data_IF_789864222150
#
_entry.id   IF_789864222150
#
_cell.length_a   1.000
_cell.length_b   1.000
_cell.length_c   1.000
_cell.angle_alpha   90.00
_cell.angle_beta   90.00
_cell.angle_gamma   90.00
#
_symmetry.space_group_name_H-M   'P 1'
#
loop_
_entity.id
_entity.type
_entity.pdbx_description
1 polymer ?
#
# COMPACT_ATOMS: atom_id res chain seq x y z
N UNK A 1 21.63 26.00 -12.68
CA UNK A 1 21.11 25.66 -11.70
C UNK A 1 19.68 26.04 -10.69
N UNK A 2 19.37 27.08 -10.84
CA UNK A 2 18.48 27.93 -10.71
C UNK A 2 17.20 27.26 -11.52
N UNK A 3 17.20 27.41 -12.87
CA UNK A 3 15.79 27.06 -13.54
C UNK A 3 15.24 25.36 -13.45
N UNK A 4 16.54 24.46 -12.92
CA UNK A 4 15.88 23.11 -12.34
C UNK A 4 15.41 22.94 -11.26
N UNK A 5 15.36 23.84 -9.92
CA UNK A 5 14.94 23.93 -8.84
C UNK A 5 13.55 24.41 -9.15
N UNK A 6 12.98 25.27 -10.02
CA UNK A 6 12.35 26.06 -10.71
C UNK A 6 10.82 25.08 -11.25
N UNK A 7 11.63 23.89 -12.26
CA UNK A 7 10.89 23.09 -12.73
C UNK A 7 10.59 22.13 -11.83
N UNK A 8 11.36 21.31 -10.54
CA UNK A 8 10.80 20.48 -10.48
C UNK A 8 9.82 21.12 -9.31
N UNK A 9 9.74 21.51 -8.27
CA UNK A 9 8.66 22.58 -7.94
C UNK A 9 7.26 23.11 -8.94
N UNK A 10 7.41 23.30 -9.34
CA UNK A 10 6.28 23.60 -10.58
C UNK A 10 6.05 21.85 -11.11
N UNK A 11 6.25 20.84 -11.22
CA UNK A 11 5.80 19.41 -11.15
C UNK A 11 5.54 19.13 -10.12
N UNK A 12 5.97 18.83 -8.77
CA UNK A 12 5.72 18.30 -7.33
C UNK A 12 3.85 19.32 -7.29
N UNK A 13 4.03 20.43 -7.32
CA UNK A 13 2.74 21.62 -7.62
C UNK A 13 1.32 20.75 -8.57
N UNK A 14 2.04 20.45 -9.95
CA UNK A 14 0.98 19.82 -10.68
C UNK A 14 0.49 18.55 -10.53
N UNK A 15 1.49 17.50 -9.47
CA UNK A 15 1.53 16.23 -9.11
C UNK A 15 0.05 16.41 -8.07
N UNK A 16 0.62 17.44 -7.09
CA UNK A 16 -0.44 17.59 -5.99
C UNK A 16 -1.96 18.52 -6.29
N UNK A 17 -1.59 18.84 -7.56
CA UNK A 17 -3.32 19.05 -8.09
C UNK A 17 -4.03 18.35 -8.87
N UNK A 18 -3.28 17.29 -9.36
CA UNK A 18 -3.60 16.45 -9.98
C UNK A 18 -4.30 15.13 -8.39
N UNK A 19 -3.90 15.50 -7.46
CA UNK A 19 -4.72 14.68 -6.37
C UNK A 19 -6.41 14.79 -5.85
N UNK A 20 -6.32 15.85 -6.76
CA UNK A 20 -8.01 16.62 -6.71
C UNK A 20 -9.05 15.18 -7.36
N UNK A 21 -8.18 14.97 -8.40
CA UNK A 21 -9.02 13.84 -9.26
C UNK A 21 -9.27 12.95 -8.63
N UNK A 22 -8.46 12.29 -7.43
CA UNK A 22 -8.36 10.86 -6.63
C UNK A 22 -9.82 11.76 -5.15
N UNK A 23 -10.41 12.58 -5.16
CA UNK A 23 -10.93 12.74 -4.04
C UNK A 23 -12.03 11.64 -3.67
N UNK A 24 -12.67 11.32 -4.55
CA UNK A 24 -14.17 10.21 -4.81
C UNK A 24 -13.13 9.23 -3.78
N UNK A 25 -12.50 8.48 -4.62
CA UNK A 25 -11.73 7.46 -3.94
C UNK A 25 -10.75 7.44 -2.78
N UNK A 26 -10.46 8.51 -2.20
CA UNK A 26 -10.07 9.39 -0.93
C UNK A 26 -11.41 8.63 0.09
N UNK A 27 -12.02 9.68 -0.46
CA UNK A 27 -13.21 9.82 0.56
C UNK A 27 -14.18 8.12 0.54
N UNK A 28 -13.92 7.60 -0.23
CA UNK A 28 -14.25 6.09 -0.50
C UNK A 28 -13.42 5.39 0.86
N UNK A 29 -12.64 5.43 0.53
CA UNK A 29 -11.77 4.44 1.35
C UNK A 29 -11.88 5.32 3.04
N UNK A 30 -12.03 6.00 3.24
CA UNK A 30 -11.91 7.42 4.00
C UNK A 30 -13.84 6.73 5.27
N UNK A 31 -14.11 6.10 4.54
CA UNK A 31 -15.76 6.19 4.76
C UNK A 31 -15.66 4.79 5.23
N UNK A 32 -14.63 3.84 4.22
CA UNK A 32 -14.81 2.20 4.91
C UNK A 32 -13.59 2.26 6.28
N UNK A 33 -12.89 2.87 6.27
CA UNK A 33 -11.88 2.92 7.77
C UNK A 33 -12.60 3.15 8.47
N UNK A 34 -13.78 4.64 8.36
CA UNK A 34 -14.99 4.82 9.62
C UNK A 34 -15.52 4.00 9.86
N UNK A 35 -16.01 3.00 9.04
CA UNK A 35 -17.15 2.26 9.13
C UNK A 35 -16.43 0.67 9.93
N UNK A 36 -15.13 0.80 9.58
CA UNK A 36 -14.20 -0.36 10.14
C UNK A 36 -13.94 -0.37 11.30
N UNK A 37 -13.55 1.13 11.76
CA UNK A 37 -13.57 1.55 13.40
C UNK A 37 -14.60 1.50 14.07
N UNK A 38 -15.76 2.16 13.53
CA UNK A 38 -16.70 2.28 14.39
C UNK A 38 -17.41 0.61 14.56
N UNK A 39 -16.77 -0.23 13.86
CA UNK A 39 -17.48 -1.67 14.03
C UNK A 39 -16.75 -2.55 15.00
N UNK A 40 -15.25 -1.86 15.39
CA UNK A 40 -14.32 -2.67 16.49
C UNK A 40 -13.33 -2.89 15.46
N UNK A 41 -13.27 -2.85 14.18
CA UNK A 41 -12.08 -3.35 13.37
C UNK A 41 -10.98 -2.57 13.71
N UNK A 42 -10.18 -2.80 12.44
CA UNK A 42 -8.65 -2.03 12.50
C UNK A 42 -8.66 -1.72 11.36
N UNK A 43 -7.82 -0.62 11.10
CA UNK A 43 -6.65 -0.40 9.67
C UNK A 43 -5.63 -0.93 9.47
N UNK A 44 -5.07 -1.78 8.57
CA UNK A 44 -3.90 -2.32 8.16
C UNK A 44 -3.33 -1.38 7.25
N UNK A 45 -2.27 -1.30 7.63
CA UNK A 45 -1.20 -0.94 5.99
C UNK A 45 -0.09 -1.67 6.04
N UNK A 46 0.42 -1.84 5.14
CA UNK A 46 1.38 -2.76 4.67
C UNK A 46 2.23 -1.86 3.44
N UNK A 47 3.62 -1.97 3.68
CA UNK A 47 4.53 -1.40 1.79
C UNK A 47 5.81 -2.71 2.39
N UNK A 48 6.50 -2.39 1.33
CA UNK A 48 8.00 -2.93 1.30
C UNK A 48 8.50 -1.80 0.26
N UNK A 49 10.15 -2.31 1.31
CA UNK A 49 10.93 -1.00 0.94
C UNK A 49 10.94 -0.19 1.08
N UNK A 50 11.02 1.25 0.49
CA UNK A 50 10.49 2.80 1.14
C UNK A 50 8.92 2.55 1.02
N UNK A 51 7.97 2.12 0.71
CA UNK A 51 6.42 2.20 0.81
C UNK A 51 6.12 1.81 1.98
N UNK A 52 7.11 1.11 3.09
CA UNK A 52 6.25 0.95 4.82
C UNK A 52 6.82 2.02 5.21
N UNK A 53 7.28 2.99 4.81
CA UNK A 53 6.66 4.56 5.12
C UNK A 53 5.50 5.00 5.81
N UNK A 54 4.13 4.72 4.75
CA UNK A 54 3.56 5.25 4.96
C UNK A 54 2.67 4.33 5.60
N UNK A 55 3.01 3.03 6.53
CA UNK A 55 2.78 2.24 7.24
C UNK A 55 3.18 3.05 8.85
N UNK A 56 4.40 3.35 8.64
CA UNK A 56 5.07 3.50 10.20
C UNK A 56 4.53 5.52 9.96
N UNK A 57 4.16 6.02 8.98
CA UNK A 57 3.30 7.45 9.44
C UNK A 57 2.26 7.20 9.97
N UNK A 58 1.37 6.22 9.90
CA UNK A 58 -0.13 5.91 9.74
C UNK A 58 -0.02 6.02 11.37
N UNK A 59 0.92 5.02 12.23
CA UNK A 59 0.81 4.12 13.00
C UNK A 59 1.45 4.55 14.33
N UNK A 60 1.16 4.72 15.70
CA UNK A 60 1.67 5.28 16.95
C UNK A 60 2.46 6.36 16.80
N UNK A 61 1.56 7.71 16.19
CA UNK A 61 1.92 9.04 16.32
C UNK A 61 1.21 9.82 17.51
N UNK A 62 1.78 10.94 17.69
CA UNK A 62 0.63 12.01 18.69
C UNK A 62 -0.42 12.41 17.79
N UNK A 63 -1.88 12.46 17.88
CA UNK A 63 -3.04 12.93 17.12
C UNK A 63 -3.53 11.30 16.29
N UNK A 64 -2.50 10.46 15.88
CA UNK A 64 -3.03 9.48 15.03
C UNK A 64 -4.32 9.05 15.76
N UNK A 65 -4.80 8.01 14.78
CA UNK A 65 -5.89 6.69 14.97
C UNK A 65 -5.38 5.76 15.93
N UNK A 66 -5.68 5.25 16.77
CA UNK A 66 -5.31 3.96 17.72
C UNK A 66 -5.61 2.85 16.82
N UNK A 67 -6.87 2.76 16.33
CA UNK A 67 -7.16 1.31 15.91
C UNK A 67 -6.41 1.06 14.47
N UNK A 68 -5.01 1.74 14.49
CA UNK A 68 -4.54 1.38 12.75
C UNK A 68 -3.33 0.53 12.89
N UNK A 69 -3.04 -0.54 12.70
CA UNK A 69 -1.60 -1.53 12.37
C UNK A 69 -1.29 -1.83 11.04
N UNK A 70 0.45 -1.02 11.78
CA UNK A 70 1.26 -0.89 10.66
C UNK A 70 2.13 -2.30 10.90
N UNK A 71 1.68 -3.15 9.33
CA UNK A 71 2.30 -4.49 9.08
C UNK A 71 4.10 -4.24 8.40
N UNK A 72 4.74 -3.94 9.77
CA UNK A 72 6.26 -3.92 9.16
C UNK A 72 7.12 -5.44 9.64
N UNK A 73 7.31 -5.77 8.07
CA UNK A 73 8.36 -6.28 7.96
C UNK A 73 9.80 -6.34 7.70
N UNK A 74 10.53 -6.58 8.91
CA UNK A 74 11.80 -6.44 9.04
C UNK A 74 12.84 -6.73 7.58
N UNK A 75 12.99 -7.93 7.30
CA UNK A 75 13.86 -8.58 6.02
C UNK A 75 12.80 -7.83 5.01
N UNK A 76 11.82 -7.06 4.88
CA UNK A 76 11.02 -6.23 3.37
C UNK A 76 11.70 -4.99 3.78
N UNK A 77 12.19 -4.43 5.02
CA UNK A 77 13.02 -2.81 5.26
C UNK A 77 13.94 -2.72 4.67
N UNK A 78 14.46 -1.51 4.21
CA UNK A 78 15.61 -1.03 3.10
C UNK A 78 16.67 -1.10 4.68
N UNK A 79 16.63 -0.77 5.82
CA UNK A 79 17.76 -0.09 6.53
C UNK A 79 17.72 -2.00 7.33
N UNK A 80 17.46 -2.63 7.03
CA UNK A 80 17.48 -4.20 7.44
C UNK A 80 18.53 -5.45 6.30
N UNK A 81 18.61 -3.98 5.08
CA UNK A 81 19.38 -4.96 3.73
C UNK A 81 18.40 -4.45 2.39
N UNK A 82 18.93 -3.47 1.94
CA UNK A 82 18.03 -3.00 0.77
C UNK A 82 18.45 -4.23 -0.90
N UNK A 83 19.11 -4.64 -0.80
CA UNK A 83 19.39 -5.57 -1.80
C UNK A 83 18.70 -6.75 -0.94
N UNK A 84 18.49 -7.14 0.28
CA UNK A 84 17.90 -8.78 0.55
C UNK A 84 16.24 -8.18 0.32
N UNK A 85 15.93 -7.23 0.60
CA UNK A 85 14.73 -6.65 0.79
C UNK A 85 14.08 -6.63 -0.51
N UNK A 86 14.63 -6.36 -1.59
CA UNK A 86 14.11 -6.08 -2.91
C UNK A 86 14.36 -7.79 -3.79
N UNK A 87 14.86 -8.60 -3.22
CA UNK A 87 14.73 -10.00 -3.91
C UNK A 87 13.44 -10.70 -2.85
N UNK A 88 13.79 -10.83 -1.65
CA UNK A 88 12.53 -11.22 -0.88
C UNK A 88 11.05 -10.74 -1.45
N UNK A 89 11.07 -9.38 -1.82
CA UNK A 89 9.91 -8.60 -2.27
C UNK A 89 9.34 -9.77 -3.55
N UNK A 90 10.32 -9.89 -4.41
CA UNK A 90 9.89 -11.10 -5.71
C UNK A 90 9.89 -12.43 -5.40
N UNK A 91 9.69 -12.76 -4.17
CA UNK A 91 9.43 -14.51 -3.71
C UNK A 91 7.99 -14.77 -3.80
N UNK A 92 7.44 -15.31 -4.64
CA UNK A 92 6.31 -15.74 -4.45
C UNK A 92 5.99 -16.77 -3.20
N UNK A 93 5.27 -16.85 -2.54
CA UNK A 93 4.43 -17.47 -0.96
C UNK A 93 4.53 -16.48 0.24
N UNK A 94 5.45 -15.29 -0.30
CA UNK A 94 5.58 -14.44 1.14
C UNK A 94 4.82 -13.86 1.66
N UNK A 95 3.28 -13.20 0.81
CA UNK A 95 2.47 -12.57 1.21
C UNK A 95 1.64 -13.11 1.99
N UNK A 96 0.79 -14.28 1.78
CA UNK A 96 0.08 -15.40 2.26
C UNK A 96 0.77 -15.45 3.99
N UNK A 97 1.97 -15.56 4.25
CA UNK A 97 2.94 -15.81 5.61
C UNK A 97 2.73 -14.60 5.89
N UNK A 98 3.09 -13.52 5.40
CA UNK A 98 2.79 -12.14 6.24
C UNK A 98 1.44 -11.84 6.56
N UNK A 99 0.28 -11.90 6.21
CA UNK A 99 -1.19 -11.65 6.59
C UNK A 99 -1.36 -12.83 7.53
N UNK A 100 -1.06 -14.01 7.31
CA UNK A 100 -0.69 -14.97 8.52
C UNK A 100 -1.01 -15.08 9.52
N UNK A 101 0.39 -13.68 9.98
CA UNK A 101 0.79 -13.32 11.36
C UNK A 101 0.25 -12.29 12.00
N UNK A 102 -0.94 -11.53 10.74
CA UNK A 102 -1.29 -10.43 11.27
C UNK A 102 -3.22 -10.83 11.94
N UNK A 103 -3.91 -9.58 13.01
CA UNK A 103 -4.96 -10.25 13.02
C UNK A 103 -6.22 -8.92 11.95
N UNK A 104 -5.88 -9.93 11.02
CA UNK A 104 -6.80 -9.25 9.82
C UNK A 104 -8.05 -9.95 9.78
N UNK A 105 -9.06 -9.39 9.96
CA UNK A 105 -10.63 -9.68 9.93
C UNK A 105 -11.37 -9.34 9.02
N UNK A 106 -12.83 -10.04 8.81
CA UNK A 106 -13.68 -9.56 8.30
C UNK A 106 -14.67 -8.48 8.19
N UNK A 107 -14.29 -7.32 7.52
CA UNK A 107 -14.97 -5.96 7.96
C UNK A 107 -13.41 -4.59 8.18
N UNK A 108 -12.41 -5.02 8.18
CA UNK A 108 -11.05 -4.81 8.30
C UNK A 108 -10.96 -3.81 7.00
N UNK A 109 -10.53 -2.59 7.11
CA UNK A 109 -9.35 -2.14 5.49
C UNK A 109 -7.79 -2.56 5.76
N UNK A 110 -7.48 -2.65 4.29
CA UNK A 110 -6.34 -3.15 4.54
C UNK A 110 -5.41 -2.10 3.34
N UNK A 111 -4.67 -1.63 3.19
CA UNK A 111 -4.15 -0.68 2.35
C UNK A 111 -2.52 -1.51 2.31
N UNK A 112 -2.39 -1.49 0.82
CA UNK A 112 -1.32 -2.18 0.29
C UNK A 112 -0.90 -0.79 -0.77
N UNK A 113 0.57 -0.29 0.09
CA UNK A 113 1.64 0.43 -1.03
C UNK A 113 2.63 0.00 -1.38
N UNK A 114 2.72 0.08 -3.00
CA UNK A 114 3.61 -0.25 -4.24
C UNK A 114 3.16 0.80 -5.03
N UNK A 115 4.14 1.14 -5.50
CA UNK A 115 4.17 2.13 -6.68
C UNK A 115 4.01 1.45 -7.32
N UNK A 116 4.73 0.36 -8.29
CA UNK A 116 4.45 -0.19 -9.50
C UNK A 116 3.35 -1.38 -9.45
N UNK A 117 2.88 -1.51 -8.39
CA UNK A 117 2.13 -2.97 -7.74
C UNK A 117 2.52 -4.15 -8.62
N UNK A 118 3.70 -4.41 -8.92
CA UNK A 118 3.81 -5.60 -10.21
C UNK A 118 4.72 -6.89 -9.03
N UNK A 119 5.20 -6.28 -8.22
CA UNK A 119 5.77 -7.57 -7.59
C UNK A 119 5.18 -8.99 -7.23
N UNK A 120 5.65 -10.00 -6.71
CA UNK A 120 4.80 -10.91 -5.90
C UNK A 120 4.08 -10.87 -4.70
N UNK A 121 4.70 -10.36 -3.58
CA UNK A 121 4.61 -9.47 -2.43
C UNK A 121 3.44 -9.10 -2.20
N UNK A 122 3.28 -7.48 -2.72
CA UNK A 122 2.22 -6.60 -2.30
C UNK A 122 1.01 -7.29 -3.15
N UNK A 123 1.19 -7.96 -4.05
CA UNK A 123 -0.13 -9.19 -4.91
C UNK A 123 -0.78 -9.83 -3.59
N UNK A 124 0.04 -10.59 -3.21
CA UNK A 124 -0.54 -11.86 -2.62
C UNK A 124 -0.59 -11.14 -1.16
N UNK A 125 0.04 -10.08 -0.96
CA UNK A 125 -0.67 -9.48 0.66
C UNK A 125 -1.80 -9.17 0.29
N UNK A 126 -2.46 -8.52 -0.75
CA UNK A 126 -3.32 -8.12 -1.44
C UNK A 126 -4.58 -9.42 -1.52
N UNK A 127 -4.46 -10.44 -1.68
CA UNK A 127 -5.29 -11.20 -1.95
C UNK A 127 -5.13 -11.84 -0.50
N UNK A 128 -4.29 -12.28 0.26
CA UNK A 128 -4.54 -12.68 1.59
C UNK A 128 -5.14 -11.83 2.42
N UNK A 129 -5.58 -10.57 2.46
CA UNK A 129 -6.36 -10.25 3.30
C UNK A 129 -7.79 -9.85 2.62
N UNK A 130 -7.73 -9.80 1.49
CA UNK A 130 -9.21 -9.91 0.66
C UNK A 130 -9.76 -11.26 0.97
N UNK A 131 -9.16 -12.37 1.24
CA UNK A 131 -9.54 -13.83 1.40
C UNK A 131 -9.57 -14.28 2.94
N UNK A 132 -9.57 -13.20 3.68
CA UNK A 132 -10.09 -12.93 5.12
C UNK A 132 -11.07 -11.80 5.42
N UNK A 133 -11.73 -11.43 4.10
CA UNK A 133 -12.84 -10.41 4.31
C UNK A 133 -12.91 -8.64 4.76
N UNK A 134 -11.21 -8.62 4.93
CA UNK A 134 -10.87 -7.11 4.34
C UNK A 134 -11.27 -6.77 3.17
N UNK A 135 -11.85 -5.26 3.05
CA UNK A 135 -11.53 -4.22 2.18
C UNK A 135 -10.35 -3.84 1.78
N UNK A 136 -9.56 -4.19 0.46
CA UNK A 136 -8.14 -4.09 0.03
C UNK A 136 -7.94 -2.16 -0.57
N UNK A 137 -7.84 -1.71 -0.40
CA UNK A 137 -7.05 0.09 -1.11
C UNK A 137 -5.90 -0.45 -1.37
N UNK A 138 -5.29 -0.42 -2.78
CA UNK A 138 -4.34 0.10 -3.35
C UNK A 138 -3.96 1.37 -3.40
N UNK A 139 -2.77 1.93 -3.19
CA UNK A 139 -1.62 3.17 -3.16
C UNK A 139 -0.82 2.59 -3.95
N UNK A 140 -1.17 2.96 -5.58
CA UNK A 140 -0.30 2.82 -6.63
C UNK A 140 -0.58 3.65 -7.61
N UNK A 141 0.81 3.89 -8.36
CA UNK A 141 0.77 4.85 -9.55
C UNK A 141 0.26 3.77 -10.75
N UNK A 142 -0.86 4.23 -10.69
CA UNK A 142 -1.38 3.58 -12.32
C UNK A 142 -0.60 3.83 -13.63
N UNK A 143 0.02 4.75 -13.71
CA UNK A 143 1.02 4.89 -15.09
C UNK A 143 1.97 4.37 -14.80
N UNK A 144 2.86 4.07 -13.96
CA UNK A 144 3.75 3.55 -13.61
C UNK A 144 3.73 1.40 -13.63
N UNK A 145 2.61 1.77 -13.17
CA UNK A 145 2.08 0.15 -13.35
C UNK A 145 1.55 -0.61 -14.43
N UNK A 146 1.21 0.61 -15.59
CA UNK A 146 0.74 0.02 -16.73
C UNK A 146 1.76 -0.07 -17.57
N UNK A 147 2.88 0.56 -17.18
CA UNK A 147 4.51 0.98 -18.12
C UNK A 147 5.46 -0.39 -17.68
N UNK A 148 5.42 -1.24 -16.90
CA UNK A 148 5.95 -2.42 -16.38
C UNK A 148 4.90 -3.80 -16.69
N UNK A 149 5.85 -4.60 -16.73
CA UNK A 149 4.86 -6.28 -16.42
C UNK A 149 4.56 -6.81 -15.13
N UNK A 150 3.94 -7.27 -14.74
CA UNK A 150 3.93 -8.15 -13.58
C UNK A 150 5.11 -9.47 -13.22
N UNK A 151 5.23 -9.38 -12.05
CA UNK A 151 6.71 -10.37 -12.03
C UNK A 151 6.25 -11.42 -11.24
N UNK A 152 5.26 -11.69 -11.34
CA UNK A 152 4.44 -12.81 -10.43
C UNK A 152 3.88 -14.08 -11.99
N UNK A 153 3.93 -15.04 -11.93
CA UNK A 153 3.74 -16.00 -12.47
C UNK A 153 2.48 -15.94 -12.96
N UNK A 154 1.69 -15.31 -12.99
CA UNK A 154 0.20 -15.47 -13.45
C UNK A 154 -0.06 -14.01 -13.63
N UNK A 155 0.51 -13.18 -13.85
CA UNK A 155 0.28 -11.35 -14.71
C UNK A 155 -0.26 -10.76 -14.22
N UNK A 156 -0.84 -10.92 -12.87
CA UNK A 156 -1.23 -9.88 -12.11
C UNK A 156 -0.49 -9.34 -11.34
N UNK A 157 -1.31 -7.92 -11.15
CA UNK A 157 -0.69 -6.69 -9.92
C UNK A 157 -1.56 -6.04 -9.29
N UNK A 158 -1.37 -5.59 -8.40
CA UNK A 158 -1.81 -5.05 -7.21
C UNK A 158 -3.16 -4.37 -7.58
N UNK A 159 -3.38 -3.72 -8.87
CA UNK A 159 -4.18 -2.67 -9.00
C UNK A 159 -5.52 -4.08 -9.16
N UNK A 160 -5.12 -4.91 -10.09
CA UNK A 160 -5.82 -5.63 -10.41
C UNK A 160 -6.80 -7.01 -9.13
N UNK A 161 -6.62 -6.80 -7.95
CA UNK A 161 -6.93 -7.30 -6.83
C UNK A 161 -7.69 -6.54 -5.83
N UNK A 162 -6.82 -4.99 -5.76
CA UNK A 162 -7.65 -4.71 -5.06
C UNK A 162 -9.55 -3.89 -5.28
N UNK A 163 -9.98 -3.71 -4.19
CA UNK A 163 -11.31 -3.32 -3.94
C UNK A 163 -11.27 -1.73 -4.68
N UNK A 164 -10.40 -1.03 -4.14
CA UNK A 164 -9.85 0.29 -4.50
C UNK A 164 -8.84 1.03 -5.26
N UNK A 165 -8.69 1.83 -5.84
CA UNK A 165 -7.59 2.27 -6.27
C UNK A 165 -6.89 3.41 -6.29
N UNK A 166 -5.75 3.84 -5.51
CA UNK A 166 -5.85 5.81 -5.13
C UNK A 166 -4.68 5.69 -5.99
N UNK A 167 -4.36 6.68 -6.98
CA UNK A 167 -2.99 7.15 -7.38
C UNK A 167 -2.10 7.65 -7.42
#
# INVERSE_FOLDING_TARGET
>A
MERNRLAYLSTVRALLEELGDEEDAMMLAAQWCADAITGGGLVHVFGAGHSHMAAEEAFYRAGGLVPVNAVLVDWLMLHQGSRRASLLERQPGLGELIVSTEPVEAGDVFFVVSNSGRNPVPVEVAEAAKSRGAKVVALTSRQHSAAVAARGGRGVKLADIADLVID
#
